data_IF_758381313764
#
_entry.id   IF_758381313764
#
_cell.length_a   1.000
_cell.length_b   1.000
_cell.length_c   1.000
_cell.angle_alpha   90.00
_cell.angle_beta   90.00
_cell.angle_gamma   90.00
#
_symmetry.space_group_name_H-M   'P 1'
#
loop_
_entity.id
_entity.type
_entity.pdbx_description
1 polymer ?
#
# COMPACT_ATOMS: atom_id res chain seq x y z
N UNK A 1 3.35 65.53 -3.69
CA UNK A 1 3.60 64.42 -4.83
C UNK A 1 4.15 63.13 -3.80
N UNK A 2 3.88 61.82 -3.97
CA UNK A 2 5.12 60.79 -3.55
C UNK A 2 4.64 59.80 -2.61
N UNK A 3 3.01 59.80 -3.43
CA UNK A 3 2.24 58.11 -3.11
C UNK A 3 3.30 56.81 -3.49
N UNK A 4 4.11 56.79 -4.09
CA UNK A 4 4.75 55.75 -4.71
C UNK A 4 5.49 55.16 -3.80
N UNK A 5 6.32 55.84 -2.83
CA UNK A 5 6.91 55.35 -1.78
C UNK A 5 6.02 54.22 -1.00
N UNK A 6 5.43 54.15 -0.59
CA UNK A 6 4.60 53.42 0.38
C UNK A 6 3.79 52.42 -0.12
N UNK A 7 3.58 52.45 -1.27
CA UNK A 7 3.05 51.06 -2.01
C UNK A 7 4.24 50.19 -2.06
N UNK A 8 5.97 50.32 -2.88
CA UNK A 8 6.29 49.86 -2.47
C UNK A 8 7.10 49.23 -1.35
N UNK A 9 7.00 49.73 0.31
CA UNK A 9 7.09 48.98 1.02
C UNK A 9 6.19 48.10 1.41
N UNK A 10 5.00 48.28 1.24
CA UNK A 10 3.58 47.16 1.28
C UNK A 10 3.73 46.19 0.35
N UNK A 11 4.36 45.75 -0.86
CA UNK A 11 4.17 45.16 -1.71
C UNK A 11 5.93 44.11 -1.25
N UNK A 12 6.95 44.55 -0.76
CA UNK A 12 7.90 44.10 -0.42
C UNK A 12 7.84 42.72 1.12
N UNK A 13 6.78 43.11 1.86
CA UNK A 13 6.51 42.50 3.04
C UNK A 13 5.27 41.53 3.11
N UNK A 14 4.71 40.97 1.90
CA UNK A 14 3.64 40.52 1.96
C UNK A 14 4.65 38.92 1.38
N UNK A 15 5.16 39.08 0.69
CA UNK A 15 6.21 37.63 0.16
C UNK A 15 6.94 37.53 1.41
N UNK A 16 7.33 38.09 2.42
CA UNK A 16 8.19 37.98 3.80
C UNK A 16 6.84 36.65 4.45
N UNK A 17 5.81 37.56 4.50
CA UNK A 17 4.81 36.75 5.46
C UNK A 17 4.83 35.73 5.28
N UNK A 18 4.44 35.17 4.13
CA UNK A 18 4.05 33.94 3.57
C UNK A 18 5.16 32.98 3.90
N UNK A 19 6.67 33.44 3.87
CA UNK A 19 7.69 32.54 3.78
C UNK A 19 7.81 31.78 5.71
N UNK A 20 7.58 32.66 6.62
CA UNK A 20 7.30 32.44 8.38
C UNK A 20 6.08 31.78 8.20
N UNK A 21 5.04 31.37 8.30
CA UNK A 21 3.96 31.01 8.09
C UNK A 21 4.23 29.88 7.25
N UNK A 22 4.66 29.53 6.10
CA UNK A 22 5.01 27.98 5.92
C UNK A 22 6.57 27.43 6.20
N UNK A 23 7.34 27.90 7.22
CA UNK A 23 7.89 27.23 7.94
C UNK A 23 7.53 26.84 9.59
N UNK A 24 6.37 27.39 10.19
CA UNK A 24 5.86 27.05 11.46
C UNK A 24 5.11 25.75 11.38
N UNK A 25 4.64 25.24 10.18
CA UNK A 25 4.12 24.43 9.82
C UNK A 25 4.71 22.64 9.70
N UNK A 26 5.89 22.33 10.11
CA UNK A 26 6.58 21.58 9.74
C UNK A 26 6.48 20.72 11.22
N UNK A 27 5.96 19.46 10.59
CA UNK A 27 5.74 18.40 11.96
C UNK A 27 6.92 18.03 12.34
N UNK A 28 7.07 18.57 13.87
CA UNK A 28 8.27 17.56 14.12
C UNK A 28 8.26 16.33 13.90
N UNK A 29 9.30 15.25 13.01
CA UNK A 29 9.33 14.13 12.82
C UNK A 29 10.03 13.97 14.02
N UNK A 30 9.43 13.46 15.35
CA UNK A 30 10.06 12.51 16.66
C UNK A 30 10.63 11.27 16.00
N UNK A 31 11.52 11.60 15.53
CA UNK A 31 12.39 9.97 15.13
C UNK A 31 12.62 9.26 16.94
N UNK A 32 11.33 8.32 17.06
CA UNK A 32 11.64 7.48 17.94
C UNK A 32 12.72 6.46 18.10
N UNK A 33 14.00 7.26 18.98
CA UNK A 33 15.28 6.13 18.58
C UNK A 33 14.81 5.15 19.72
N UNK A 34 14.41 4.24 19.45
CA UNK A 34 14.52 3.13 20.74
C UNK A 34 16.06 2.51 20.59
N UNK A 35 16.83 2.81 21.25
CA UNK A 35 18.12 2.28 21.66
C UNK A 35 17.77 0.73 22.18
N UNK A 36 18.58 -0.23 21.54
CA UNK A 36 18.21 -1.28 22.40
C UNK A 36 19.48 -1.62 23.06
N UNK A 37 19.68 -1.74 24.39
CA UNK A 37 20.54 -2.10 25.18
C UNK A 37 20.12 -3.39 25.40
N UNK A 38 21.28 -3.91 24.77
CA UNK A 38 21.66 -5.17 24.65
C UNK A 38 22.57 -5.22 25.68
N UNK A 39 21.98 -5.58 26.46
CA UNK A 39 23.07 -6.12 28.00
C UNK A 39 23.86 -7.20 27.75
N UNK A 40 24.77 -6.89 28.12
CA UNK A 40 25.77 -7.64 27.39
C UNK A 40 26.03 -9.26 28.44
N UNK A 41 25.08 -9.73 28.37
CA UNK A 41 25.19 -11.16 28.82
C UNK A 41 24.52 -11.68 27.90
N UNK A 42 24.46 -13.00 27.55
CA UNK A 42 23.93 -14.30 27.16
C UNK A 42 23.54 -14.91 28.18
N UNK A 43 22.51 -14.37 28.61
CA UNK A 43 21.93 -14.81 30.12
C UNK A 43 21.32 -16.05 29.78
N UNK A 44 21.15 -17.42 30.70
CA UNK A 44 20.33 -18.43 30.31
C UNK A 44 19.05 -18.51 30.31
N UNK A 45 18.56 -17.22 30.93
CA UNK A 45 17.22 -16.73 30.60
C UNK A 45 16.81 -16.40 29.16
N UNK A 46 17.66 -15.38 28.57
CA UNK A 46 17.48 -14.93 27.46
C UNK A 46 17.26 -16.04 26.12
N UNK A 47 18.41 -16.83 26.54
CA UNK A 47 18.21 -17.82 25.70
C UNK A 47 17.21 -19.25 25.74
N UNK A 48 16.81 -19.08 27.07
CA UNK A 48 15.33 -20.04 27.48
C UNK A 48 14.18 -19.28 26.86
N UNK A 49 13.63 -18.39 26.60
CA UNK A 49 13.29 -16.97 25.90
C UNK A 49 13.14 -17.14 24.75
N UNK A 50 14.18 -17.30 24.27
CA UNK A 50 14.14 -17.25 22.84
C UNK A 50 14.38 -18.92 22.37
N UNK A 51 14.10 -19.62 22.65
CA UNK A 51 13.65 -20.98 22.56
C UNK A 51 12.25 -21.43 23.01
N UNK A 52 11.47 -21.00 23.73
CA UNK A 52 10.18 -20.80 24.35
C UNK A 52 9.11 -20.14 22.92
N UNK A 53 10.04 -18.82 22.31
CA UNK A 53 9.69 -18.19 21.24
C UNK A 53 9.63 -19.06 20.16
N UNK A 54 10.78 -19.44 19.64
CA UNK A 54 10.97 -20.37 18.49
C UNK A 54 9.49 -22.15 18.60
N UNK A 55 9.35 -22.12 19.23
CA UNK A 55 8.96 -23.15 19.69
C UNK A 55 7.13 -22.92 19.28
N UNK A 56 7.07 -21.68 20.14
CA UNK A 56 5.66 -20.98 20.12
C UNK A 56 5.41 -20.85 18.21
N UNK A 57 6.11 -19.91 18.05
CA UNK A 57 6.58 -19.69 16.20
C UNK A 57 6.39 -20.93 15.60
N UNK A 58 7.20 -21.65 15.67
CA UNK A 58 6.99 -23.03 14.46
C UNK A 58 5.49 -24.03 15.20
N UNK A 59 4.93 -23.96 16.49
CA UNK A 59 3.75 -24.41 16.28
C UNK A 59 2.78 -23.23 15.84
N UNK A 60 3.03 -22.33 15.72
CA UNK A 60 1.69 -22.04 14.67
C UNK A 60 2.06 -21.62 13.17
N UNK A 61 3.20 -22.40 12.73
CA UNK A 61 3.52 -21.87 11.30
C UNK A 61 2.88 -22.54 10.40
N UNK A 62 1.98 -23.85 10.40
CA UNK A 62 1.34 -24.77 9.48
C UNK A 62 -0.23 -23.11 9.54
N UNK A 63 -1.33 -22.54 10.44
CA UNK A 63 -2.22 -21.85 10.38
C UNK A 63 -0.99 -20.56 9.47
N UNK A 64 0.01 -20.01 10.12
CA UNK A 64 0.28 -18.91 9.35
C UNK A 64 0.54 -18.88 7.64
N UNK A 65 1.16 -20.26 7.50
CA UNK A 65 1.10 -20.92 6.17
C UNK A 65 0.01 -20.63 5.27
N UNK A 66 -1.26 -21.47 6.08
CA UNK A 66 -3.03 -21.19 5.65
C UNK A 66 -2.85 -19.98 4.76
N UNK A 67 -3.13 -18.83 5.81
CA UNK A 67 -3.17 -17.87 5.95
C UNK A 67 -2.69 -17.24 4.93
N UNK A 68 -1.42 -17.20 4.93
CA UNK A 68 -0.76 -16.38 3.58
C UNK A 68 -1.18 -17.05 2.13
N UNK A 69 -1.24 -18.31 2.23
CA UNK A 69 -1.88 -19.07 0.97
C UNK A 69 -3.46 -18.80 0.58
N UNK A 70 -4.06 -18.70 1.47
CA UNK A 70 -5.69 -18.10 1.44
C UNK A 70 -5.33 -16.44 0.81
N UNK A 71 -4.81 -15.91 1.44
CA UNK A 71 -4.03 -14.14 1.05
C UNK A 71 -3.68 -14.23 -0.95
N UNK A 72 -3.05 -15.23 -0.82
CA UNK A 72 -2.17 -15.12 -2.64
C UNK A 72 -3.16 -16.02 -3.52
N UNK A 73 -3.94 -16.53 -2.68
CA UNK A 73 -5.48 -17.01 -3.53
C UNK A 73 -6.00 -15.87 -4.00
N UNK A 74 -6.85 -15.18 -3.09
CA UNK A 74 -7.41 -13.99 -3.26
C UNK A 74 -7.04 -13.04 -4.30
N UNK A 75 -5.30 -12.61 -3.91
CA UNK A 75 -4.77 -12.29 -5.23
C UNK A 75 -5.18 -12.65 -6.52
N UNK A 76 -4.54 -13.77 -6.81
CA UNK A 76 -4.64 -14.74 -7.97
C UNK A 76 -6.10 -14.72 -8.31
N UNK A 77 -7.06 -14.71 -7.33
CA UNK A 77 -8.34 -14.86 -8.23
C UNK A 77 -8.44 -12.85 -8.61
N UNK A 78 -7.67 -11.96 -8.30
CA UNK A 78 -8.94 -10.77 -8.27
C UNK A 78 -7.32 -10.87 -9.60
N UNK A 79 -6.10 -10.90 -10.06
CA UNK A 79 -4.66 -10.41 -10.97
C UNK A 79 -6.05 -11.53 -12.05
N UNK A 80 -6.27 -13.05 -12.07
CA UNK A 80 -6.64 -13.61 -13.16
C UNK A 80 -8.31 -12.84 -13.79
N UNK A 81 -9.22 -11.92 -12.83
CA UNK A 81 -10.07 -11.37 -13.44
C UNK A 81 -9.57 -9.83 -14.27
N UNK A 82 -8.86 -9.49 -13.44
CA UNK A 82 -8.19 -8.20 -14.34
C UNK A 82 -7.67 -8.75 -15.80
N UNK A 83 -6.50 -9.56 -15.67
CA UNK A 83 -6.09 -10.52 -17.12
C UNK A 83 -7.08 -11.16 -18.12
N UNK A 84 -8.09 -11.42 -17.26
CA UNK A 84 -9.15 -12.19 -18.20
C UNK A 84 -10.35 -11.08 -18.73
N UNK A 85 -10.38 -9.85 -18.16
CA UNK A 85 -11.08 -8.47 -18.05
C UNK A 85 -10.54 -7.95 -19.89
N UNK A 86 -8.86 -7.84 -19.57
CA UNK A 86 -8.31 -7.44 -20.47
C UNK A 86 -8.13 -7.75 -21.53
N UNK A 87 -8.05 -9.54 -21.51
CA UNK A 87 -7.64 -10.38 -23.01
C UNK A 87 -9.27 -10.22 -23.60
N UNK A 88 -10.27 -10.96 -22.73
CA UNK A 88 -11.54 -10.59 -23.34
C UNK A 88 -11.71 -8.88 -24.56
N UNK A 89 -11.04 -8.17 -23.62
CA UNK A 89 -11.57 -6.71 -24.28
C UNK A 89 -10.40 -6.44 -25.50
N UNK A 90 -9.50 -7.34 -25.71
CA UNK A 90 -8.16 -7.25 -26.61
C UNK A 90 -9.17 -8.29 -27.75
N UNK A 91 -9.78 -9.15 -27.50
CA UNK A 91 -10.22 -10.28 -27.94
C UNK A 91 -10.83 -9.69 -30.08
N UNK A 92 -10.27 -10.86 -30.86
CA UNK A 92 -10.66 -10.26 -32.33
C UNK A 92 -12.13 -11.13 -31.92
N UNK A 93 -13.20 -11.27 -31.30
CA UNK A 93 -14.47 -12.01 -31.02
C UNK A 93 -15.33 -11.14 -31.21
N UNK A 94 -16.03 -10.22 -31.99
CA UNK A 94 -17.23 -9.71 -31.88
C UNK A 94 -18.11 -9.47 -30.98
N UNK A 95 -18.58 -11.06 -30.71
CA UNK A 95 -19.26 -11.53 -29.67
C UNK A 95 -19.05 -11.62 -28.27
N UNK A 96 -18.04 -11.45 -28.06
CA UNK A 96 -17.27 -11.85 -26.74
C UNK A 96 -17.60 -10.39 -26.15
N UNK A 97 -17.87 -10.64 -24.99
CA UNK A 97 -18.24 -9.32 -23.71
C UNK A 97 -17.98 -10.32 -22.54
N UNK A 98 -17.23 -9.08 -21.35
CA UNK A 98 -16.60 -9.51 -20.50
C UNK A 98 -18.43 -9.29 -19.32
N UNK A 99 -18.41 -10.76 -18.41
CA UNK A 99 -19.42 -10.18 -17.50
C UNK A 99 -19.12 -9.78 -15.80
N UNK A 100 -19.14 -9.06 -15.34
CA UNK A 100 -18.59 -8.61 -13.88
C UNK A 100 -19.28 -9.35 -13.08
N UNK A 101 -20.61 -10.02 -13.38
CA UNK A 101 -20.64 -10.90 -11.80
C UNK A 101 -20.18 -12.06 -11.99
N UNK A 102 -19.53 -13.09 -13.01
CA UNK A 102 -19.05 -14.07 -12.76
C UNK A 102 -17.66 -13.95 -13.28
N UNK A 103 -17.08 -12.81 -14.03
CA UNK A 103 -15.46 -12.87 -14.55
C UNK A 103 -15.10 -13.46 -15.25
N UNK A 104 -16.13 -13.86 -15.91
CA UNK A 104 -15.97 -14.26 -17.33
C UNK A 104 -15.74 -13.76 -19.00
N UNK A 105 -15.39 -13.81 -19.59
CA UNK A 105 -16.27 -13.63 -20.89
C UNK A 105 -16.52 -14.66 -21.65
N UNK A 106 -17.89 -14.19 -22.17
CA UNK A 106 -18.93 -14.96 -22.46
C UNK A 106 -19.30 -14.66 -23.93
N UNK A 107 -19.78 -15.28 -24.89
CA UNK A 107 -20.36 -14.83 -26.24
C UNK A 107 -22.00 -14.03 -25.87
N UNK A 108 -22.22 -12.87 -26.32
CA UNK A 108 -23.51 -12.39 -26.27
C UNK A 108 -24.94 -13.32 -26.79
N UNK A 109 -24.75 -14.26 -27.75
CA UNK A 109 -25.49 -14.70 -28.64
C UNK A 109 -25.58 -16.03 -27.84
N UNK A 110 -25.04 -16.70 -27.17
CA UNK A 110 -25.42 -17.93 -26.96
C UNK A 110 -24.83 -18.33 -25.36
N UNK A 111 -24.33 -16.81 -24.25
CA UNK A 111 -24.01 -17.17 -23.43
C UNK A 111 -22.83 -17.76 -22.89
N UNK A 112 -22.25 -18.85 -23.48
CA UNK A 112 -21.09 -19.77 -23.09
C UNK A 112 -19.89 -18.69 -23.36
N UNK A 113 -18.37 -19.51 -22.70
CA UNK A 113 -17.44 -18.83 -22.20
C UNK A 113 -17.04 -18.94 -23.61
N UNK A 114 -16.31 -18.12 -23.85
CA UNK A 114 -15.49 -17.99 -24.98
C UNK A 114 -14.18 -17.71 -24.60
N UNK A 115 -12.91 -18.62 -25.46
CA UNK A 115 -11.50 -18.32 -25.56
C UNK A 115 -11.59 -16.71 -25.58
N UNK A 116 -11.07 -16.03 -24.87
CA UNK A 116 -10.43 -14.65 -25.15
C UNK A 116 -9.36 -14.31 -26.66
#
# INVERSE_FOLDING_TARGET
MNHYSFSSLIRAFIPLSLVIVSAAWQPAALADTRHIIVDSGDSTLSKEAARQSKEQWDSTRSLRNKVNNRVEKEFDKTEKAIDGREKCNASYNVNAYWENTTDRCLDRRTGRPVTP
#
